data_IF_590167394242
#
_entry.id   IF_590167394242
#
_cell.length_a   1.000
_cell.length_b   1.000
_cell.length_c   1.000
_cell.angle_alpha   90.00
_cell.angle_beta   90.00
_cell.angle_gamma   90.00
#
_symmetry.space_group_name_H-M   'P 1'
#
loop_
_entity.id
_entity.type
_entity.pdbx_description
1 polymer ?
#
# COMPACT_ATOMS: atom_id res chain seq x y z
N UNK A 1 43.00 5.65 -69.42
CA UNK A 1 41.75 4.55 -69.87
C UNK A 1 41.48 3.58 -68.29
N UNK A 2 42.35 3.21 -67.68
CA UNK A 2 42.35 2.85 -66.09
C UNK A 2 41.68 3.76 -65.52
N UNK A 3 42.16 5.02 -65.23
CA UNK A 3 41.47 5.89 -64.40
C UNK A 3 40.07 6.52 -64.93
N UNK A 4 39.61 6.59 -66.04
CA UNK A 4 38.07 6.28 -66.43
C UNK A 4 37.29 4.97 -65.88
N UNK A 5 37.79 3.78 -65.97
CA UNK A 5 37.35 2.67 -65.60
C UNK A 5 37.20 2.43 -63.51
N UNK A 6 38.48 2.95 -62.99
CA UNK A 6 38.26 3.50 -61.58
C UNK A 6 37.51 4.39 -61.23
N UNK A 7 37.32 5.54 -61.94
CA UNK A 7 35.84 6.68 -61.75
C UNK A 7 34.23 6.05 -61.86
N UNK A 8 34.27 4.75 -62.89
CA UNK A 8 32.87 4.01 -62.97
C UNK A 8 32.84 3.04 -62.20
N UNK A 9 33.98 2.03 -60.90
CA UNK A 9 34.31 1.34 -60.25
C UNK A 9 33.65 2.14 -58.96
N UNK A 10 34.31 3.16 -58.64
CA UNK A 10 34.12 4.34 -57.58
C UNK A 10 32.55 4.62 -57.65
N UNK A 11 31.80 5.10 -58.83
CA UNK A 11 30.65 5.45 -58.70
C UNK A 11 29.90 4.36 -58.78
N UNK A 12 30.05 3.19 -59.04
CA UNK A 12 29.19 1.70 -58.66
C UNK A 12 29.19 1.46 -57.85
N UNK A 13 30.51 1.63 -56.61
CA UNK A 13 30.47 1.09 -54.82
C UNK A 13 29.90 2.10 -54.59
N UNK A 14 29.93 3.66 -54.91
CA UNK A 14 29.16 4.70 -54.24
C UNK A 14 27.75 4.86 -54.22
N UNK A 15 26.96 3.50 -54.92
CA UNK A 15 25.60 3.25 -55.01
C UNK A 15 25.47 2.48 -53.73
N UNK A 16 26.11 1.43 -53.62
CA UNK A 16 26.22 0.44 -52.94
C UNK A 16 26.16 0.83 -51.45
N UNK A 17 27.17 2.06 -50.94
CA UNK A 17 28.08 2.58 -49.87
C UNK A 17 26.53 3.59 -49.21
N UNK A 18 26.00 4.34 -50.11
CA UNK A 18 24.65 4.85 -50.07
C UNK A 18 23.22 4.17 -49.78
N UNK A 19 23.16 2.91 -50.34
CA UNK A 19 22.21 1.98 -49.97
C UNK A 19 22.69 1.50 -48.37
N UNK A 20 24.10 0.73 -48.68
CA UNK A 20 24.02 0.70 -46.72
C UNK A 20 23.91 1.67 -46.17
N UNK A 21 24.54 2.89 -46.31
CA UNK A 21 23.96 3.83 -45.16
C UNK A 21 22.81 3.92 -44.88
N UNK A 22 21.48 3.89 -46.00
CA UNK A 22 20.26 4.15 -45.95
C UNK A 22 19.82 2.76 -44.97
N UNK A 23 19.99 2.16 -45.39
CA UNK A 23 19.96 0.58 -44.28
C UNK A 23 20.23 1.06 -42.76
N UNK A 24 21.62 1.19 -42.83
CA UNK A 24 22.08 1.68 -41.24
C UNK A 24 21.12 2.29 -40.73
N UNK A 25 20.65 3.78 -41.62
CA UNK A 25 19.67 4.90 -40.99
C UNK A 25 18.60 3.99 -40.74
N UNK A 26 17.99 3.34 -41.41
CA UNK A 26 16.77 2.60 -41.03
C UNK A 26 16.26 1.94 -39.85
N UNK A 27 17.59 1.06 -39.26
CA UNK A 27 17.96 0.50 -38.02
C UNK A 27 18.24 1.52 -37.21
N UNK A 28 18.63 2.75 -37.33
CA UNK A 28 18.71 3.73 -36.11
C UNK A 28 17.57 4.13 -35.72
N UNK A 29 16.57 4.44 -36.95
CA UNK A 29 15.45 4.58 -36.53
C UNK A 29 14.63 3.72 -35.95
N UNK A 30 14.66 2.59 -35.94
CA UNK A 30 14.16 1.58 -35.26
C UNK A 30 14.17 1.56 -33.51
N UNK A 31 15.79 1.67 -33.53
CA UNK A 31 16.52 1.44 -32.27
C UNK A 31 16.40 2.31 -31.63
N UNK A 32 16.13 3.88 -31.78
CA UNK A 32 15.38 4.79 -31.43
C UNK A 32 14.06 4.96 -30.84
N UNK A 33 13.37 3.77 -31.92
CA UNK A 33 12.00 4.10 -30.89
C UNK A 33 11.51 2.79 -30.23
N UNK A 34 12.44 2.12 -30.53
CA UNK A 34 12.29 1.03 -29.21
C UNK A 34 13.03 1.41 -28.37
N UNK A 35 13.90 2.26 -28.04
CA UNK A 35 14.04 2.82 -26.64
C UNK A 35 13.60 4.00 -25.96
N UNK A 36 12.98 4.58 -27.39
CA UNK A 36 11.63 5.34 -26.84
C UNK A 36 10.31 4.64 -25.99
N UNK A 37 10.33 4.00 -26.43
CA UNK A 37 9.48 2.69 -25.97
C UNK A 37 9.60 2.29 -24.45
N UNK A 38 10.93 1.83 -24.80
CA UNK A 38 11.00 1.05 -23.22
C UNK A 38 11.90 2.91 -22.12
N UNK A 39 12.22 3.46 -22.78
CA UNK A 39 12.46 4.55 -21.50
C UNK A 39 10.79 5.03 -21.17
N UNK A 40 9.66 4.69 -22.06
CA UNK A 40 8.47 5.45 -21.09
C UNK A 40 7.61 4.11 -20.53
N UNK A 41 7.88 2.95 -20.64
CA UNK A 41 7.64 1.57 -19.83
C UNK A 41 8.69 2.04 -18.60
N UNK A 42 9.62 2.48 -18.14
CA UNK A 42 10.65 2.57 -17.02
C UNK A 42 9.77 3.38 -16.84
N UNK A 43 9.21 4.58 -17.17
CA UNK A 43 9.11 5.90 -16.32
C UNK A 43 7.57 5.19 -15.64
N UNK A 44 7.05 4.72 -16.27
CA UNK A 44 5.36 4.21 -15.71
C UNK A 44 5.76 3.08 -14.53
N UNK A 45 6.58 2.57 -14.78
CA UNK A 45 6.81 1.46 -13.78
C UNK A 45 7.63 2.11 -12.64
N UNK A 46 8.42 3.38 -12.80
CA UNK A 46 8.81 4.29 -11.82
C UNK A 46 7.39 4.31 -11.10
N UNK A 47 6.93 5.26 -11.67
CA UNK A 47 5.34 6.00 -11.22
C UNK A 47 4.91 5.18 -10.57
N UNK A 48 4.01 3.49 -10.82
CA UNK A 48 3.89 2.56 -10.39
C UNK A 48 4.45 2.42 -9.08
N UNK A 49 5.59 2.25 -9.09
CA UNK A 49 6.12 1.62 -7.88
C UNK A 49 6.41 2.46 -6.92
N UNK A 50 5.99 4.22 -7.13
CA UNK A 50 6.01 5.15 -6.16
C UNK A 50 4.64 5.11 -5.54
N UNK A 51 3.36 4.88 -6.56
CA UNK A 51 2.04 4.69 -5.70
C UNK A 51 1.80 3.55 -5.07
N UNK A 52 2.95 2.18 -5.30
CA UNK A 52 2.30 0.99 -4.44
C UNK A 52 3.39 1.56 -3.09
N UNK A 53 4.35 2.26 -3.11
CA UNK A 53 4.85 2.73 -2.03
C UNK A 53 3.99 3.56 -1.03
N UNK A 54 3.83 4.68 -1.53
CA UNK A 54 2.71 5.63 -1.28
C UNK A 54 1.49 4.58 -0.92
N UNK A 55 0.66 3.68 -0.83
CA UNK A 55 -0.21 2.88 -0.38
C UNK A 55 -0.13 2.06 0.37
N UNK A 56 1.21 1.44 0.26
CA UNK A 56 1.57 0.41 1.51
C UNK A 56 1.86 1.19 2.92
N UNK A 57 2.58 2.41 2.88
CA UNK A 57 2.72 3.57 3.93
C UNK A 57 1.12 3.87 4.48
N UNK A 58 1.18 4.23 3.84
CA UNK A 58 -0.73 5.00 4.08
C UNK A 58 -1.24 3.67 4.91
N UNK A 59 -1.59 1.94 4.42
CA UNK A 59 -2.32 1.02 5.10
C UNK A 59 -1.29 0.66 6.13
N UNK A 60 -0.30 1.02 6.00
CA UNK A 60 0.79 0.55 7.68
C UNK A 60 0.19 1.61 8.77
N UNK A 61 0.35 2.87 8.09
CA UNK A 61 -0.58 4.09 9.34
C UNK A 61 -1.68 3.76 9.63
N UNK A 62 -2.59 3.36 8.46
CA UNK A 62 -3.84 2.84 9.41
C UNK A 62 -4.05 1.39 10.24
N UNK A 63 -2.98 1.23 10.01
CA UNK A 63 -2.93 -0.54 11.08
C UNK A 63 -2.64 0.26 12.11
N UNK A 64 -1.29 0.76 12.27
CA UNK A 64 -1.13 1.59 13.45
C UNK A 64 -2.46 2.00 14.58
N UNK A 65 -2.92 3.06 13.87
CA UNK A 65 -4.33 3.68 14.58
C UNK A 65 -5.02 3.29 14.70
N UNK A 66 -5.24 1.87 14.32
CA UNK A 66 -6.27 0.78 14.66
C UNK A 66 -5.99 -0.03 15.66
N UNK A 67 -4.58 -0.19 15.46
CA UNK A 67 -4.18 -1.16 16.56
C UNK A 67 -4.04 -0.48 18.20
N UNK A 68 -3.77 1.32 17.87
CA UNK A 68 -3.69 1.90 19.02
C UNK A 68 -4.84 2.24 19.95
N UNK A 69 -6.28 2.26 18.70
CA UNK A 69 -7.20 2.45 19.21
C UNK A 69 -8.09 1.03 19.95
N UNK A 70 -8.01 -0.24 19.35
CA UNK A 70 -8.50 -1.46 20.19
C UNK A 70 -7.79 -1.68 21.08
N UNK A 71 -6.62 -0.64 21.48
CA UNK A 71 -5.68 -1.12 22.82
C UNK A 71 -6.64 -0.21 23.91
N UNK A 72 -6.59 1.01 23.52
CA UNK A 72 -7.14 2.32 24.06
C UNK A 72 -8.29 1.40 24.74
N UNK A 73 -9.79 1.03 23.87
CA UNK A 73 -11.03 0.75 23.53
C UNK A 73 -10.84 -0.41 24.69
N UNK A 74 -10.16 -1.44 24.40
CA UNK A 74 -10.02 -2.65 25.51
C UNK A 74 -9.32 -2.44 27.09
N UNK A 75 -8.76 -1.43 27.25
CA UNK A 75 -8.10 -0.74 28.53
C UNK A 75 -9.36 0.20 29.08
N UNK A 76 -10.05 0.84 28.46
CA UNK A 76 -10.91 1.66 29.10
C UNK A 76 -12.72 0.82 28.90
N UNK A 77 -12.34 -0.04 28.36
CA UNK A 77 -13.72 -0.97 28.37
C UNK A 77 -13.50 -2.02 29.34
N UNK A 78 -12.65 -2.71 29.78
CA UNK A 78 -12.50 -3.02 31.25
C UNK A 78 -12.39 -2.29 32.39
N UNK A 79 -12.01 -1.14 32.26
CA UNK A 79 -12.00 0.23 33.43
C UNK A 79 -13.63 0.48 33.78
N UNK A 80 -14.23 0.93 32.60
CA UNK A 80 -15.81 0.80 32.77
C UNK A 80 -16.68 0.17 32.76
N UNK A 81 -16.38 -1.15 32.53
CA UNK A 81 -17.25 -2.54 32.99
C UNK A 81 -16.65 -2.93 34.72
N UNK A 82 -15.16 -2.52 35.13
CA UNK A 82 -15.21 -2.61 36.51
C UNK A 82 -15.96 -1.61 37.83
N UNK A 83 -16.02 -0.18 37.26
CA UNK A 83 -16.21 0.73 37.58
C UNK A 83 -18.01 0.76 37.81
N UNK A 84 -18.61 0.67 36.52
CA UNK A 84 -19.98 0.76 35.89
C UNK A 84 -20.62 0.17 37.00
N UNK A 85 -21.76 0.55 37.90
CA UNK A 85 -22.88 -0.61 38.45
C UNK A 85 -24.33 -0.90 37.40
N UNK A 86 -24.29 -1.88 36.95
CA UNK A 86 -25.44 -2.15 35.85
C UNK A 86 -27.20 -1.74 36.81
N UNK A 87 -27.61 -1.17 35.79
CA UNK A 87 -29.02 -0.56 36.44
C UNK A 87 -30.06 -1.97 36.81
N UNK A 88 -29.47 -3.15 36.51
CA UNK A 88 -30.55 -4.65 36.79
C UNK A 88 -29.76 -4.87 38.08
N UNK A 89 -28.29 -4.58 38.43
CA UNK A 89 -27.83 -4.80 40.30
C UNK A 89 -28.25 -3.92 40.72
N UNK A 90 -28.76 -2.24 40.52
CA UNK A 90 -29.24 -1.61 41.26
C UNK A 90 -30.64 -2.07 42.00
N UNK A 91 -31.39 -1.98 40.98
CA UNK A 91 -33.01 -3.29 40.77
C UNK A 91 -33.22 -4.29 41.79
N UNK A 92 -32.05 -4.83 41.34
CA UNK A 92 -32.07 -6.57 42.15
C UNK A 92 -31.72 -6.04 43.71
N UNK A 93 -30.92 -4.95 43.96
CA UNK A 93 -30.65 -4.82 45.50
C UNK A 93 -31.08 -4.12 46.09
N UNK A 94 -32.22 -2.62 45.38
CA UNK A 94 -33.13 -2.18 46.22
C UNK A 94 -34.90 -2.43 45.96
N UNK A 95 -35.19 -3.29 44.90
CA UNK A 95 -36.55 -3.66 44.84
C UNK A 95 -36.59 -4.88 45.17
N UNK A 96 -35.74 -6.25 45.04
CA UNK A 96 -35.82 -7.29 44.93
C UNK A 96 -36.10 -7.68 46.31
N UNK A 97 -36.63 -9.28 46.50
CA UNK A 97 -36.63 -9.74 47.97
C UNK A 97 -35.04 -10.69 48.19
N UNK A 98 -34.67 -10.61 49.31
CA UNK A 98 -33.74 -11.52 50.13
C UNK A 98 -33.15 -12.72 49.33
N UNK A 99 -33.01 -13.04 48.34
CA UNK A 99 -33.05 -14.39 47.56
C UNK A 99 -30.93 -14.26 47.56
N UNK A 100 -30.76 -15.67 46.58
CA UNK A 100 -29.46 -16.11 46.18
C UNK A 100 -29.16 -15.34 45.13
N UNK A 101 -29.97 -14.58 44.58
CA UNK A 101 -29.58 -13.92 43.66
C UNK A 101 -29.27 -12.30 44.29
N UNK A 102 -30.05 -11.75 45.16
CA UNK A 102 -29.58 -10.77 45.99
C UNK A 102 -28.08 -10.58 46.50
N UNK A 103 -27.71 -11.99 47.00
CA UNK A 103 -26.38 -12.19 47.79
C UNK A 103 -25.46 -11.77 46.93
N UNK A 104 -25.82 -12.51 45.67
CA UNK A 104 -24.76 -12.59 44.46
C UNK A 104 -24.50 -11.25 43.96
N UNK A 105 -25.90 -10.18 43.53
CA UNK A 105 -25.38 -8.69 43.41
C UNK A 105 -24.39 -8.01 44.77
N UNK A 106 -24.70 -8.17 45.76
CA UNK A 106 -23.87 -7.78 46.69
C UNK A 106 -22.33 -8.20 46.56
N UNK A 107 -22.03 -9.40 46.41
CA UNK A 107 -21.04 -9.74 45.70
C UNK A 107 -20.02 -8.98 44.95
N UNK A 108 -21.19 -9.05 43.67
CA UNK A 108 -20.71 -8.60 42.39
C UNK A 108 -20.26 -6.96 42.82
N UNK A 109 -21.19 -6.61 43.86
CA UNK A 109 -20.79 -5.15 44.04
C UNK A 109 -19.96 -4.48 44.98
N UNK A 110 -19.09 -5.63 45.91
CA UNK A 110 -18.35 -5.21 46.47
C UNK A 110 -17.19 -5.37 45.94
N UNK A 111 -17.26 -6.70 44.57
CA UNK A 111 -15.53 -6.40 43.95
C UNK A 111 -15.64 -5.13 42.86
N UNK A 112 -17.04 -4.69 43.01
CA UNK A 112 -16.95 -2.79 41.89
C UNK A 112 -16.33 -2.17 42.78
N UNK A 113 -16.63 -1.39 44.20
CA UNK A 113 -16.15 -0.69 45.10
C UNK A 113 -14.47 -1.46 45.22
N UNK A 114 -14.00 -2.16 45.25
CA UNK A 114 -12.75 -2.74 45.43
C UNK A 114 -11.91 -2.38 43.86
N UNK A 115 -12.92 -2.58 42.83
CA UNK A 115 -11.88 -1.99 41.99
C UNK A 115 -11.49 -0.72 41.68
N UNK A 116 -12.15 0.19 42.34
CA UNK A 116 -12.30 1.62 42.04
C UNK A 116 -11.57 2.30 43.68
#
# INVERSE_FOLDING_TARGET
RVEKESVSDYVSESENLAHLHMKISASDAVLASVQGALGGFQADLGKVREEIVSLQERARGMSVRTSNRKQVQRSLGGFVAGAAVPPGMVRGICESDVSEAYVEYLVQLRKKFAFV
#
